data_IF_556066686200
#
_entry.id   IF_556066686200
#
_cell.length_a   1.000
_cell.length_b   1.000
_cell.length_c   1.000
_cell.angle_alpha   90.00
_cell.angle_beta   90.00
_cell.angle_gamma   90.00
#
_symmetry.space_group_name_H-M   'P 1'
#
loop_
_entity.id
_entity.type
_entity.pdbx_description
1 polymer ?
#
# COMPACT_ATOMS: atom_id res chain seq x y z
N UNK A 1 -6.23 4.26 0.74
CA UNK A 1 -5.10 4.63 -0.47
C UNK A 1 -4.36 5.50 -0.57
N UNK A 2 -3.59 5.41 -1.66
CA UNK A 2 -2.07 6.16 -2.13
C UNK A 2 -2.61 7.82 -2.95
N UNK A 3 -1.99 8.91 -2.14
CA UNK A 3 -2.02 9.87 -3.14
C UNK A 3 -0.45 10.40 -3.77
N UNK A 4 -0.77 10.92 -4.97
CA UNK A 4 0.36 11.35 -5.64
C UNK A 4 0.94 12.87 -5.17
N UNK A 5 2.49 13.24 -5.33
CA UNK A 5 2.22 14.36 -4.38
C UNK A 5 1.68 15.77 -5.78
N UNK A 6 1.25 15.42 -6.45
CA UNK A 6 0.42 16.56 -6.77
C UNK A 6 -0.83 16.60 -6.10
N UNK A 7 -1.35 15.66 -5.53
CA UNK A 7 -2.75 15.73 -4.74
C UNK A 7 -2.47 16.22 -3.47
N UNK A 8 -1.46 15.31 -3.01
CA UNK A 8 -0.98 16.36 -1.82
C UNK A 8 -0.66 17.82 -1.78
N UNK A 9 0.06 18.48 -3.14
CA UNK A 9 0.35 19.71 -2.90
C UNK A 9 -1.03 20.44 -3.04
N UNK A 10 -1.86 20.10 -3.95
CA UNK A 10 -3.43 20.27 -4.03
C UNK A 10 -3.93 20.79 -2.64
N UNK A 11 -3.91 19.61 -1.52
CA UNK A 11 -4.47 19.56 -0.46
C UNK A 11 -4.10 20.77 0.24
N UNK A 12 -2.31 20.77 0.33
CA UNK A 12 -1.40 21.89 1.52
C UNK A 12 -1.57 23.01 1.12
N UNK A 13 -1.25 23.31 -0.30
CA UNK A 13 -1.02 24.42 -0.94
C UNK A 13 -1.71 25.14 -1.89
N UNK A 14 -3.16 24.40 -2.66
CA UNK A 14 -3.60 25.12 -3.35
C UNK A 14 -4.72 25.55 -3.33
N UNK A 15 -5.40 24.48 -1.77
CA UNK A 15 -7.16 24.00 -1.35
C UNK A 15 -7.97 23.75 -2.77
N UNK A 16 -7.37 23.03 -3.38
CA UNK A 16 -8.50 22.54 -4.53
C UNK A 16 -9.41 22.06 -4.73
N UNK A 17 -10.65 23.06 -5.05
CA UNK A 17 -11.66 22.27 -4.92
C UNK A 17 -12.05 20.70 -5.21
N UNK A 18 -11.41 20.26 -6.24
CA UNK A 18 -11.72 18.69 -6.49
C UNK A 18 -10.85 18.18 -6.04
N UNK A 19 -10.17 18.37 -4.69
CA UNK A 19 -9.27 17.89 -3.41
C UNK A 19 -9.51 17.85 -2.32
N UNK A 20 -10.18 19.22 -2.10
CA UNK A 20 -11.25 19.19 -0.54
C UNK A 20 -12.46 17.64 -0.39
N UNK A 21 -12.86 17.41 -1.15
CA UNK A 21 -13.49 16.45 -0.28
C UNK A 21 -12.91 14.99 -0.17
N UNK A 22 -11.89 15.10 -0.65
CA UNK A 22 -10.91 14.14 -0.19
C UNK A 22 -9.59 14.26 1.37
N UNK A 23 -9.53 16.01 1.63
CA UNK A 23 -9.26 16.44 2.63
C UNK A 23 -9.83 16.17 3.50
N UNK A 24 -11.58 16.91 3.38
CA UNK A 24 -12.27 16.01 4.36
C UNK A 24 -12.67 15.21 4.95
N UNK A 25 -12.45 14.11 4.09
CA UNK A 25 -12.84 12.52 4.38
C UNK A 25 -11.52 11.90 5.39
N UNK A 26 -10.18 12.43 4.72
CA UNK A 26 -9.01 12.27 5.29
C UNK A 26 -8.84 12.94 7.12
N UNK A 27 -9.79 13.94 7.03
CA UNK A 27 -9.43 14.74 8.36
C UNK A 27 -11.07 14.29 8.85
N UNK A 28 -12.16 13.56 8.87
CA UNK A 28 -13.03 12.92 9.60
C UNK A 28 -12.38 11.14 9.63
N UNK A 29 -11.11 11.00 9.47
CA UNK A 29 -10.76 9.77 8.97
C UNK A 29 -11.85 8.52 8.80
N UNK A 30 -12.90 9.22 7.78
CA UNK A 30 -13.86 7.98 6.81
C UNK A 30 -12.80 7.40 5.48
N UNK A 31 -11.59 8.11 5.35
CA UNK A 31 -10.73 7.54 4.40
C UNK A 31 -9.44 7.63 5.19
N UNK A 32 -8.26 6.80 4.42
CA UNK A 32 -6.74 6.96 4.93
C UNK A 32 -6.20 6.83 4.12
N UNK A 33 -5.16 8.00 3.78
CA UNK A 33 -4.02 8.02 2.75
C UNK A 33 -2.72 7.26 2.84
N UNK A 34 -2.15 6.28 2.80
CA UNK A 34 -0.92 5.88 2.87
C UNK A 34 -0.02 6.25 2.41
N UNK A 35 1.63 6.79 3.12
CA UNK A 35 2.40 6.83 2.50
C UNK A 35 3.84 6.26 2.91
N UNK A 36 4.68 5.84 2.05
CA UNK A 36 6.10 5.59 2.44
C UNK A 36 7.33 6.46 2.86
N UNK A 37 8.51 6.10 2.95
CA UNK A 37 9.87 7.03 2.93
C UNK A 37 10.08 7.81 1.54
N UNK A 38 9.75 7.04 0.58
CA UNK A 38 9.90 7.25 -0.43
C UNK A 38 9.34 8.72 -1.26
N UNK A 39 8.15 8.38 -1.21
CA UNK A 39 7.11 9.81 -1.02
C UNK A 39 7.36 10.62 -0.02
N UNK A 40 7.41 10.29 1.11
CA UNK A 40 7.97 11.85 1.47
C UNK A 40 9.01 12.56 1.54
N UNK A 41 10.31 11.92 1.41
CA UNK A 41 11.44 12.77 0.97
C UNK A 41 11.32 13.31 -0.38
N UNK A 42 10.45 12.61 -1.72
CA UNK A 42 10.00 13.82 -2.58
C UNK A 42 9.09 15.16 -2.41
N UNK A 43 8.22 14.57 -1.47
CA UNK A 43 7.00 15.76 -1.03
C UNK A 43 8.02 16.60 -0.87
N UNK A 44 8.38 16.58 0.55
CA UNK A 44 9.36 17.33 0.74
C UNK A 44 10.25 18.21 0.06
N UNK A 45 11.16 17.77 -1.11
CA UNK A 45 11.37 17.97 -1.86
C UNK A 45 11.07 19.16 -3.09
N UNK A 46 9.52 18.42 -3.24
CA UNK A 46 8.80 19.62 -3.95
C UNK A 46 8.30 20.55 -2.81
N UNK A 47 8.30 20.43 -2.39
CA UNK A 47 7.86 21.42 -0.99
C UNK A 47 9.11 22.76 -1.29
N UNK A 48 10.31 22.75 -1.09
CA UNK A 48 11.51 23.42 -1.40
C UNK A 48 11.90 23.91 -2.84
N UNK A 49 10.76 23.67 -3.63
CA UNK A 49 11.14 24.35 -4.96
C UNK A 49 10.54 25.91 -4.86
N UNK A 50 11.51 26.43 -6.16
CA UNK A 50 11.18 27.54 -5.28
C UNK A 50 9.91 28.49 -5.73
N UNK A 51 9.25 28.09 -6.58
CA UNK A 51 7.74 28.44 -6.93
C UNK A 51 6.98 28.17 -5.35
N UNK A 52 7.22 27.32 -4.58
CA UNK A 52 6.34 27.11 -3.16
C UNK A 52 6.87 27.65 -2.26
N UNK A 53 8.50 27.96 -2.41
CA UNK A 53 8.97 29.20 -1.51
C UNK A 53 8.68 30.30 -1.88
N UNK A 54 8.24 31.23 -3.11
CA UNK A 54 7.91 32.38 -3.29
C UNK A 54 6.31 32.47 -2.89
N UNK A 55 5.42 31.33 -2.56
CA UNK A 55 4.33 31.12 -2.21
C UNK A 55 4.16 31.56 -0.27
N UNK A 56 5.61 31.99 0.25
CA UNK A 56 5.18 31.60 1.76
C UNK A 56 5.04 30.35 2.10
N UNK A 57 4.66 28.98 1.61
CA UNK A 57 4.36 27.88 2.24
C UNK A 57 5.12 27.25 3.35
N UNK A 58 4.41 26.96 4.68
CA UNK A 58 4.99 26.92 5.86
C UNK A 58 5.30 25.12 5.77
N UNK A 59 6.54 24.84 5.02
CA UNK A 59 7.27 23.71 4.78
C UNK A 59 6.63 22.89 6.22
N UNK A 60 6.96 23.22 7.13
CA UNK A 60 7.07 22.32 8.78
C UNK A 60 5.36 22.18 8.96
N UNK A 61 4.63 23.03 9.05
CA UNK A 61 3.17 22.72 9.59
C UNK A 61 2.40 22.01 8.02
N UNK A 62 3.04 21.91 6.89
CA UNK A 62 2.42 21.17 4.87
C UNK A 62 2.85 19.54 6.08
N UNK A 63 4.29 19.14 6.37
CA UNK A 63 4.75 18.15 6.50
C UNK A 63 3.81 17.46 7.73
N UNK A 64 3.69 17.94 8.99
CA UNK A 64 2.70 18.10 10.21
C UNK A 64 1.49 17.30 9.70
N UNK A 65 0.79 18.26 8.74
CA UNK A 65 -0.62 17.97 7.91
C UNK A 65 -0.25 16.34 7.46
N UNK A 66 0.59 16.43 6.70
CA UNK A 66 0.59 14.56 5.99
C UNK A 66 0.82 13.79 6.88
N UNK A 67 1.82 13.91 7.95
CA UNK A 67 1.76 13.02 9.24
C UNK A 67 0.67 12.79 9.79
N UNK A 68 -0.25 13.66 10.38
CA UNK A 68 -1.51 13.32 10.97
C UNK A 68 -2.45 12.95 10.28
N UNK A 69 -2.64 13.15 8.33
CA UNK A 69 -3.74 12.94 7.34
C UNK A 69 -2.74 11.13 7.01
N UNK A 70 -2.09 10.85 7.08
CA UNK A 70 -1.86 9.35 6.57
C UNK A 70 -1.05 8.50 7.18
N UNK A 71 -1.04 7.14 7.08
CA UNK A 71 -0.33 6.23 8.05
C UNK A 71 0.70 6.19 6.87
N UNK A 72 1.89 5.90 7.72
CA UNK A 72 2.95 5.11 7.47
C UNK A 72 3.09 3.89 7.22
N UNK A 73 3.75 3.35 5.88
CA UNK A 73 3.78 2.03 5.34
C UNK A 73 5.30 2.08 5.03
N UNK A 74 5.90 0.64 5.62
CA UNK A 74 6.79 0.28 5.43
C UNK A 74 7.47 -0.15 3.97
N UNK A 75 8.46 0.80 3.50
CA UNK A 75 8.98 0.64 2.31
C UNK A 75 9.47 -0.76 1.84
N UNK A 76 9.49 -1.11 1.05
CA UNK A 76 9.96 -2.51 0.58
C UNK A 76 12.01 -2.27 0.80
N UNK A 77 11.99 -3.50 1.43
CA UNK A 77 13.49 -3.47 2.24
C UNK A 77 14.32 -3.63 0.89
N UNK A 78 15.41 -2.51 0.79
CA UNK A 78 16.33 -2.66 -0.40
C UNK A 78 16.50 -3.98 -1.27
N UNK A 79 16.61 -5.06 -0.73
CA UNK A 79 16.99 -6.75 -0.96
C UNK A 79 16.17 -7.25 -1.98
N UNK A 80 14.52 -6.54 -1.95
CA UNK A 80 13.51 -7.84 -2.55
C UNK A 80 13.42 -7.42 -4.18
N UNK A 81 13.52 -6.21 -4.60
CA UNK A 81 13.40 -5.86 -5.85
C UNK A 81 14.00 -6.29 -6.81
N UNK A 82 14.96 -6.96 -6.94
CA UNK A 82 15.91 -8.15 -7.77
C UNK A 82 15.26 -9.44 -8.37
N UNK A 83 13.99 -9.31 -7.01
CA UNK A 83 13.23 -10.85 -7.25
C UNK A 83 12.17 -10.73 -8.53
N UNK A 84 12.00 -9.69 -8.65
CA UNK A 84 10.45 -9.14 -9.52
C UNK A 84 11.30 -8.95 -11.07
N UNK A 85 12.02 -8.95 -11.35
CA UNK A 85 12.65 -8.10 -12.35
C UNK A 85 13.57 -9.93 -12.96
N UNK A 86 13.67 -10.67 -12.93
CA UNK A 86 14.55 -11.75 -13.60
C UNK A 86 13.69 -12.74 -13.81
N UNK A 87 12.36 -13.19 -14.19
CA UNK A 87 11.43 -13.87 -14.51
C UNK A 87 11.02 -13.54 -16.13
N UNK A 88 12.01 -13.09 -17.05
CA UNK A 88 11.79 -12.38 -18.36
C UNK A 88 13.28 -13.07 -19.55
N UNK A 89 13.90 -14.04 -19.11
CA UNK A 89 14.64 -14.46 -19.73
C UNK A 89 15.04 -16.30 -20.12
N UNK A 90 14.31 -16.43 -21.03
CA UNK A 90 13.79 -18.17 -21.30
C UNK A 90 15.69 -18.33 -21.62
N UNK A 91 15.86 -19.45 -21.12
CA UNK A 91 16.29 -20.76 -21.70
C UNK A 91 16.27 -21.86 -21.12
N UNK A 92 15.76 -22.57 -23.00
CA UNK A 92 16.10 -24.35 -22.58
C UNK A 92 17.36 -24.77 -22.25
N UNK A 93 17.22 -25.56 -21.70
CA UNK A 93 18.44 -27.12 -21.95
C UNK A 93 17.97 -28.02 -20.62
N UNK A 94 17.89 -29.18 -21.50
CA UNK A 94 17.82 -30.46 -20.41
C UNK A 94 18.91 -31.50 -19.40
N UNK A 95 18.57 -32.09 -18.81
CA UNK A 95 19.33 -32.74 -17.58
C UNK A 95 20.11 -33.50 -17.40
N UNK A 96 20.71 -33.64 -16.12
CA UNK A 96 21.94 -34.39 -16.16
C UNK A 96 22.44 -34.69 -14.48
N UNK A 97 22.26 -35.91 -13.86
CA UNK A 97 22.62 -36.84 -12.91
C UNK A 97 23.46 -35.86 -11.42
N UNK A 98 22.03 -36.89 -10.60
CA UNK A 98 22.59 -37.37 -9.10
C UNK A 98 23.32 -37.80 -8.75
N UNK A 99 23.22 -37.10 -6.97
CA UNK A 99 23.63 -38.07 -5.95
C UNK A 99 23.16 -37.80 -4.52
N UNK A 100 22.79 -38.34 -3.97
CA UNK A 100 23.15 -39.40 -2.36
C UNK A 100 24.11 -39.83 -2.17
N UNK A 101 24.76 -40.30 -0.92
CA UNK A 101 23.64 -40.26 0.13
C UNK A 101 23.89 -40.09 1.96
N UNK A 102 23.24 -39.77 2.96
CA UNK A 102 23.29 -40.43 3.86
C UNK A 102 23.83 -39.70 5.20
N UNK A 103 23.68 -38.78 6.06
CA UNK A 103 23.66 -39.50 7.75
C UNK A 103 22.44 -39.71 8.10
N UNK A 104 22.67 -40.93 9.22
CA UNK A 104 21.75 -41.63 9.94
C UNK A 104 22.01 -41.17 11.82
N UNK A 105 21.65 -40.63 12.88
CA UNK A 105 21.07 -40.81 14.15
C UNK A 105 19.84 -40.28 14.60
N UNK A 106 18.98 -40.97 15.45
CA UNK A 106 18.58 -41.90 15.87
C UNK A 106 18.86 -41.38 17.64
N UNK A 107 17.53 -41.56 18.35
CA UNK A 107 17.02 -41.94 19.73
C UNK A 107 17.18 -41.00 21.04
N UNK A 108 15.72 -41.25 21.22
CA UNK A 108 15.96 -40.94 22.63
C UNK A 108 15.03 -39.38 23.13
N UNK A 109 14.27 -39.10 24.11
CA UNK A 109 13.39 -39.72 25.19
C UNK A 109 11.82 -39.40 25.83
N UNK A 110 11.22 -40.11 26.05
CA UNK A 110 9.79 -40.24 26.53
C UNK A 110 9.59 -39.51 27.94
N UNK A 111 8.38 -39.17 28.21
CA UNK A 111 7.17 -38.95 29.46
C UNK A 111 7.67 -37.58 30.44
N UNK A 112 6.89 -37.54 31.47
CA UNK A 112 5.46 -37.41 31.64
C UNK A 112 5.39 -36.65 32.98
N UNK A 113 3.92 -36.03 32.69
CA UNK A 113 3.31 -35.90 34.56
C UNK A 113 2.20 -34.44 34.03
N UNK A 114 1.17 -34.70 33.93
CA UNK A 114 -0.17 -34.93 35.05
C UNK A 114 -0.21 -33.84 35.93
N UNK A 115 -1.61 -33.43 35.21
CA UNK A 115 -3.05 -32.87 36.22
C UNK A 115 -2.99 -32.21 37.30
N UNK A 116 -3.62 -31.21 37.20
CA UNK A 116 -4.51 -30.38 38.60
C UNK A 116 -4.76 -28.89 38.01
N UNK A 117 -6.35 -28.94 37.92
CA UNK A 117 -7.42 -27.83 37.99
C UNK A 117 -7.98 -27.56 39.34
N UNK A 118 -8.46 -26.26 39.41
CA UNK A 118 -8.36 -24.83 39.10
C UNK A 118 -8.92 -23.84 39.99
N UNK A 119 -9.05 -22.56 39.00
CA UNK A 119 -9.76 -21.23 40.07
C UNK A 119 -9.51 -20.39 41.00
N UNK A 120 -10.19 -18.65 40.93
CA UNK A 120 -10.75 -18.28 39.94
C UNK A 120 -10.39 -17.04 39.91
N UNK A 121 -11.35 -15.83 39.90
CA UNK A 121 -10.79 -14.09 40.01
C UNK A 121 -10.42 -13.55 38.06
N UNK A 122 -11.62 -13.18 37.67
CA UNK A 122 -12.20 -11.54 36.96
C UNK A 122 -10.90 -11.28 35.72
N UNK A 123 -11.73 -11.79 34.79
CA UNK A 123 -12.71 -10.79 34.11
C UNK A 123 -13.02 -11.09 32.66
N UNK A 124 -14.53 -10.88 32.22
CA UNK A 124 -15.10 -11.82 31.16
C UNK A 124 -14.69 -10.48 29.93
N UNK A 125 -13.46 -11.09 28.89
CA UNK A 125 -13.74 -10.57 27.29
C UNK A 125 -14.69 -10.74 26.72
N UNK A 126 -15.71 -10.32 25.83
CA UNK A 126 -16.71 -10.64 24.90
C UNK A 126 -15.84 -11.36 23.90
N UNK A 127 -16.97 -12.37 23.23
CA UNK A 127 -16.50 -12.92 22.35
C UNK A 127 -16.37 -12.11 21.01
N UNK A 128 -15.81 -12.76 19.85
CA UNK A 128 -15.15 -11.96 18.42
C UNK A 128 -16.54 -11.83 17.90
N UNK A 129 -16.59 -10.04 17.36
CA UNK A 129 -17.58 -10.28 16.18
C UNK A 129 -16.93 -10.78 14.67
N UNK A 130 -17.55 -11.59 14.32
CA UNK A 130 -17.61 -11.89 13.13
C UNK A 130 -18.18 -11.12 11.98
N UNK A 131 -17.49 -10.76 10.78
CA UNK A 131 -17.03 -11.72 9.86
C UNK A 131 -16.16 -11.01 8.90
N UNK A 132 -14.59 -11.50 9.36
CA UNK A 132 -13.65 -10.94 8.62
C UNK A 132 -13.29 -11.79 7.64
N UNK A 133 -14.27 -12.64 6.60
CA UNK A 133 -14.05 -13.85 5.28
C UNK A 133 -13.10 -12.92 4.49
N UNK A 134 -11.99 -13.99 5.19
CA UNK A 134 -10.43 -12.88 4.37
C UNK A 134 -11.15 -13.46 2.95
N UNK A 135 -10.95 -12.38 1.78
CA UNK A 135 -11.19 -13.62 0.30
C UNK A 135 -10.05 -13.38 -0.20
N UNK A 136 -8.95 -14.57 0.15
CA UNK A 136 -8.20 -14.99 -0.61
C UNK A 136 -8.79 -15.60 -2.14
N UNK A 137 -8.26 -14.79 -3.24
CA UNK A 137 -8.73 -15.82 -4.60
C UNK A 137 -6.86 -16.45 -4.88
N UNK A 138 -6.83 -17.88 -5.21
CA UNK A 138 -5.69 -18.09 -5.28
C UNK A 138 -4.92 -17.60 -6.48
N UNK A 139 -3.77 -17.44 -6.12
CA UNK A 139 -2.69 -17.99 -7.94
C UNK A 139 -1.74 -18.07 -7.58
N UNK A 140 -1.24 -19.37 -7.54
CA UNK A 140 0.26 -19.72 -7.62
C UNK A 140 0.89 -19.99 -8.99
N UNK A 141 0.57 -18.74 -9.50
CA UNK A 141 1.62 -17.65 -10.78
C UNK A 141 2.10 -17.03 -10.31
N UNK A 142 3.11 -16.78 -10.78
CA UNK A 142 4.26 -15.68 -9.83
C UNK A 142 3.61 -14.31 -10.52
N UNK A 143 3.75 -13.46 -9.28
CA UNK A 143 3.00 -12.25 -9.28
C UNK A 143 4.25 -11.65 -10.11
N UNK A 144 2.47 -11.11 -11.23
CA UNK A 144 3.36 -10.66 -12.53
C UNK A 144 3.78 -8.92 -12.12
N UNK A 145 4.96 -8.98 -13.05
CA UNK A 145 5.52 -7.41 -12.68
C UNK A 145 4.76 -6.20 -12.76
N UNK A 146 4.82 -5.43 -11.65
CA UNK A 146 4.08 -4.15 -12.17
C UNK A 146 4.47 -3.37 -13.40
N UNK A 147 3.59 -2.83 -14.15
CA UNK A 147 3.99 -2.00 -15.07
C UNK A 147 4.65 -0.76 -14.82
N UNK A 148 5.51 -0.61 -15.61
CA UNK A 148 6.61 0.45 -15.72
C UNK A 148 5.55 1.62 -15.85
N UNK A 149 6.33 2.69 -15.23
CA UNK A 149 5.16 4.37 -15.65
C UNK A 149 6.67 4.87 -16.56
N UNK A 150 6.16 5.83 -17.36
CA UNK A 150 6.66 6.14 -18.26
C UNK A 150 7.72 7.29 -17.34
N UNK A 151 7.04 7.81 -16.89
CA UNK A 151 7.78 8.63 -14.95
C UNK A 151 8.88 8.19 -14.26
N UNK A 152 9.50 7.84 -14.10
CA UNK A 152 10.53 7.23 -13.05
C UNK A 152 10.34 7.24 -11.82
N UNK A 153 10.07 8.70 -11.46
CA UNK A 153 9.90 9.09 -10.03
C UNK A 153 8.33 8.85 -9.83
N UNK A 154 7.37 8.64 -10.60
CA UNK A 154 6.11 7.83 -10.24
C UNK A 154 5.41 6.62 -10.36
N UNK A 155 7.06 5.77 -10.67
CA UNK A 155 6.82 4.42 -10.18
C UNK A 155 6.29 3.96 -8.92
N UNK A 156 7.75 5.02 -7.49
CA UNK A 156 7.35 4.40 -6.47
C UNK A 156 5.85 4.32 -5.72
N UNK A 157 4.53 5.48 -6.47
CA UNK A 157 3.34 5.41 -6.30
C UNK A 157 2.54 4.17 -6.79
N UNK A 158 3.05 3.60 -7.71
CA UNK A 158 2.54 2.27 -8.37
C UNK A 158 2.99 0.93 -7.64
N UNK A 159 4.08 0.80 -6.61
CA UNK A 159 4.70 -0.17 -5.98
C UNK A 159 3.73 0.30 -4.50
N UNK A 160 4.39 0.94 -4.11
CA UNK A 160 3.50 1.67 -3.18
C UNK A 160 1.74 1.12 -3.04
N UNK A 161 1.03 1.36 -3.85
CA UNK A 161 -0.24 1.28 -4.04
C UNK A 161 -0.66 -0.36 -3.99
N UNK A 162 0.15 -1.27 -4.67
CA UNK A 162 0.46 -2.61 -4.60
C UNK A 162 0.59 -3.28 -4.04
N UNK A 163 2.16 -3.01 -3.24
CA UNK A 163 2.76 -3.61 -1.60
C UNK A 163 1.69 -3.44 -0.65
N UNK A 164 0.69 -2.30 -0.42
CA UNK A 164 -0.09 -1.83 0.54
C UNK A 164 -0.98 -2.46 0.36
N UNK A 165 -1.42 -3.00 -0.71
CA UNK A 165 -2.72 -3.43 -1.58
C UNK A 165 -4.14 -2.19 -1.35
N UNK A 166 -3.15 -1.06 -1.37
CA UNK A 166 -4.43 0.26 -1.97
C UNK A 166 -5.54 -0.02 -3.08
N UNK A 167 -6.66 0.20 -2.57
CA UNK A 167 -7.72 -0.03 -3.63
C UNK A 167 -7.58 1.01 -4.35
N UNK A 168 -7.14 2.03 -4.58
CA UNK A 168 -7.11 3.32 -5.20
C UNK A 168 -5.59 4.43 -4.68
N UNK A 169 -5.06 4.66 -6.51
CA UNK A 169 -3.82 5.91 -6.16
C UNK A 169 -5.26 6.96 -6.80
N UNK A 170 -4.67 7.76 -6.33
CA UNK A 170 -5.35 8.84 -6.86
C UNK A 170 -3.95 9.95 -7.41
N UNK A 171 -4.04 10.09 -8.63
CA UNK A 171 -3.11 11.15 -9.15
C UNK A 171 -3.98 12.07 -10.65
N UNK A 172 -2.92 13.15 -10.10
CA UNK A 172 -2.95 13.94 -11.97
C UNK A 172 -2.43 13.76 -12.54
N UNK A 173 -1.55 13.01 -12.60
CA UNK A 173 -0.48 13.38 -13.74
C UNK A 173 -0.63 12.31 -15.16
N UNK A 174 -0.17 12.13 -16.29
CA UNK A 174 -0.59 11.97 -17.58
C UNK A 174 -0.08 10.30 -18.10
N UNK A 175 1.06 9.98 -16.88
CA UNK A 175 1.85 8.58 -17.96
C UNK A 175 1.07 7.56 -16.19
N UNK A 176 0.63 8.00 -14.88
CA UNK A 176 -0.23 7.29 -14.14
C UNK A 176 -1.59 6.64 -15.08
N UNK A 177 -2.09 7.95 -15.37
CA UNK A 177 -3.86 7.68 -15.66
C UNK A 177 -3.83 6.85 -16.83
N UNK A 178 -2.87 6.95 -17.17
CA UNK A 178 -2.75 5.75 -18.85
C UNK A 178 -2.13 4.51 -18.52
N UNK A 179 -1.91 3.98 -17.12
CA UNK A 179 -1.95 2.59 -16.38
C UNK A 179 -3.15 2.04 -15.36
N UNK A 180 -4.30 2.93 -16.17
CA UNK A 180 -5.63 2.67 -14.93
C UNK A 180 -6.23 1.44 -15.37
N UNK A 181 -6.21 1.40 -17.24
CA UNK A 181 -6.98 -0.36 -17.11
C UNK A 181 -6.12 -1.47 -16.95
N UNK A 182 -5.03 -1.15 -17.05
CA UNK A 182 -4.02 -2.55 -16.73
C UNK A 182 -3.58 -2.64 -15.40
N UNK A 183 -3.73 -1.77 -14.37
CA UNK A 183 -3.23 -1.63 -12.95
C UNK A 183 -5.24 -2.28 -12.22
N UNK A 184 -5.70 -1.86 -12.76
CA UNK A 184 -7.23 -2.37 -12.53
C UNK A 184 -7.40 -3.65 -12.79
N UNK A 185 -7.35 -4.16 -14.23
CA UNK A 185 -7.64 -5.61 -14.33
C UNK A 185 -6.44 -6.53 -13.83
N UNK A 186 -5.11 -6.53 -13.88
CA UNK A 186 -3.93 -7.11 -13.32
C UNK A 186 -3.71 -6.87 -12.05
N UNK A 187 -4.07 -5.82 -11.25
CA UNK A 187 -3.37 -5.48 -10.50
C UNK A 187 -4.39 -5.33 -8.82
N UNK A 188 -5.12 -5.21 -9.40
CA UNK A 188 -6.74 -5.01 -7.97
C UNK A 188 -7.08 -3.57 -7.50
N UNK A 189 -6.26 -2.70 -8.18
CA UNK A 189 -6.12 -1.51 -8.03
C UNK A 189 -6.45 -0.26 -8.67
N UNK A 190 -7.27 0.56 -8.61
CA UNK A 190 -7.51 2.07 -9.65
C UNK A 190 -6.83 2.92 -9.22
N UNK A 191 -6.82 3.61 -10.66
CA UNK A 191 -6.10 5.16 -10.75
C UNK A 191 -6.98 6.15 -11.22
N UNK A 192 -7.41 6.83 -10.35
CA UNK A 192 -8.26 8.04 -10.87
C UNK A 192 -7.51 9.39 -10.37
N UNK A 193 -8.08 10.75 -11.16
CA UNK A 193 -8.09 12.03 -10.48
C UNK A 193 -8.83 12.44 -9.16
N UNK A 194 -8.35 13.45 -9.04
CA UNK A 194 -9.30 13.59 -7.38
C UNK A 194 -10.73 13.66 -7.49
N UNK A 195 -11.54 14.60 -8.44
CA UNK A 195 -13.30 14.09 -8.90
C UNK A 195 -13.44 13.18 -9.01
N UNK A 196 -13.20 12.76 -10.17
CA UNK A 196 -13.88 11.05 -10.51
C UNK A 196 -13.32 10.08 -9.08
N UNK A 197 -12.41 10.19 -8.24
CA UNK A 197 -12.37 9.49 -7.05
C UNK A 197 -13.14 9.95 -5.63
N UNK A 198 -13.23 11.49 -5.50
CA UNK A 198 -14.26 11.42 -4.81
C UNK A 198 -16.03 11.17 -5.24
N UNK A 199 -16.33 11.02 -6.46
CA UNK A 199 -17.13 10.66 -6.79
C UNK A 199 -17.91 9.56 -6.67
N UNK A 200 -16.92 8.56 -6.53
CA UNK A 200 -17.07 6.97 -6.86
C UNK A 200 -16.54 6.83 -5.17
N UNK A 201 -15.47 6.69 -4.74
CA UNK A 201 -15.06 6.16 -3.34
C UNK A 201 -16.06 7.13 -2.34
N UNK A 202 -16.07 8.55 -1.95
CA UNK A 202 -17.01 8.89 -1.05
C UNK A 202 -18.32 9.34 -0.84
N UNK A 203 -18.60 8.92 -2.26
CA UNK A 203 -20.32 9.24 -2.18
C UNK A 203 -20.91 7.81 -2.06
N UNK A 204 -20.31 6.65 -1.97
CA UNK A 204 -20.45 5.34 -1.47
C UNK A 204 -21.29 5.29 -0.47
N UNK A 205 -20.13 5.70 0.46
CA UNK A 205 -20.33 5.94 1.76
C UNK A 205 -21.78 6.55 2.51
N UNK A 206 -21.96 7.54 1.87
CA UNK A 206 -22.82 8.06 2.14
C UNK A 206 -24.15 7.98 2.23
N UNK A 207 -24.63 6.19 0.98
CA UNK A 207 -25.70 6.06 1.00
C UNK A 207 -26.30 4.62 2.43
N UNK A 208 -26.04 4.77 3.48
CA UNK A 208 -26.39 3.87 4.33
C UNK A 208 -27.20 4.77 5.20
N UNK A 209 -28.28 5.08 5.40
CA UNK A 209 -29.42 5.03 6.14
C UNK A 209 -29.85 4.08 7.57
N UNK A 210 -29.66 4.52 8.39
CA UNK A 210 -29.92 3.54 9.36
C UNK A 210 -31.29 3.45 9.64
#
# INVERSE_FOLDING_TARGET
MVLDSNVWIDILVFDDPAARPIRDALETGAITALIDVRCLIELERVLDYPQFKARAVDKAAALATVARLSERVAGPERGDARAHAATAAGAHASPALAASPAHIADSGNARSGACGTPAPHARACPPPCADAAARAPADDAPPRPLPKCRDRDDQKFLELAYTARADWLVSKDRALLKLTRRTERDFGFRIAQPAPFAASALAADASEPA
#
